data_IF_811137741224
#
_entry.id   IF_811137741224
#
_cell.length_a   1.000
_cell.length_b   1.000
_cell.length_c   1.000
_cell.angle_alpha   90.00
_cell.angle_beta   90.00
_cell.angle_gamma   90.00
#
_symmetry.space_group_name_H-M   'P 1'
#
loop_
_entity.id
_entity.type
_entity.pdbx_description
1 polymer ?
#
# COMPACT_ATOMS: atom_id res chain seq x y z
N UNK A 1 -5.62 5.02 -12.87
CA UNK A 1 -4.79 4.37 -12.51
C UNK A 1 -4.02 5.28 -11.36
N UNK A 2 -3.73 5.50 -10.16
CA UNK A 2 -2.98 5.73 -9.57
C UNK A 2 -1.94 5.25 -8.61
N UNK A 3 -0.29 5.91 -8.61
CA UNK A 3 0.67 5.59 -8.30
C UNK A 3 1.33 5.99 -7.72
N UNK A 4 2.02 6.41 -6.59
CA UNK A 4 2.97 7.38 -5.89
C UNK A 4 2.05 8.04 -5.12
N UNK A 5 1.07 7.70 -4.81
CA UNK A 5 -0.08 8.59 -4.14
C UNK A 5 0.42 8.17 -2.26
N UNK A 6 1.61 9.01 -1.98
CA UNK A 6 2.01 8.84 -0.86
C UNK A 6 2.88 9.99 -0.03
N UNK A 7 2.88 9.76 1.13
CA UNK A 7 4.16 10.72 1.60
C UNK A 7 5.82 9.92 1.22
N UNK A 8 6.82 10.61 0.95
CA UNK A 8 8.27 10.13 1.14
C UNK A 8 8.02 8.87 2.25
N UNK A 9 9.14 7.66 2.30
CA UNK A 9 9.34 6.90 3.19
C UNK A 9 10.03 7.27 4.89
N UNK A 10 9.00 7.34 5.93
CA UNK A 10 9.06 7.60 6.73
C UNK A 10 9.59 6.31 7.81
N UNK A 11 9.54 5.38 7.16
CA UNK A 11 10.36 3.99 7.77
C UNK A 11 10.57 3.41 6.30
N UNK A 12 12.13 3.06 6.16
CA UNK A 12 12.14 2.14 4.80
C UNK A 12 11.76 0.57 4.83
N UNK A 13 11.55 0.37 3.90
CA UNK A 13 11.53 -1.62 3.86
C UNK A 13 13.00 -2.02 4.41
N UNK A 14 12.73 -2.67 5.24
CA UNK A 14 14.12 -3.63 6.04
C UNK A 14 15.07 -3.69 4.83
N UNK A 15 14.88 -4.67 3.36
CA UNK A 15 15.46 -4.96 2.74
C UNK A 15 16.49 -3.36 2.22
N UNK A 16 15.92 -2.15 2.01
CA UNK A 16 16.68 -1.06 1.82
C UNK A 16 17.55 -0.62 2.89
N UNK A 17 17.49 -1.16 3.79
CA UNK A 17 18.37 -0.69 5.16
C UNK A 17 19.82 -0.42 4.62
N UNK A 18 20.65 -1.83 3.95
CA UNK A 18 22.16 -1.41 3.73
C UNK A 18 22.66 -0.56 2.37
N UNK A 19 21.56 0.04 1.80
CA UNK A 19 21.99 0.19 0.77
C UNK A 19 21.76 1.76 0.92
N UNK A 20 21.34 2.17 1.93
CA UNK A 20 20.96 4.01 2.23
C UNK A 20 22.01 3.95 4.04
N UNK A 21 22.15 2.87 4.37
CA UNK A 21 22.90 2.78 5.22
C UNK A 21 22.00 3.10 6.92
N UNK A 22 21.23 2.79 6.88
CA UNK A 22 19.92 3.41 7.87
C UNK A 22 19.58 2.36 8.42
N UNK A 23 19.35 2.06 9.83
CA UNK A 23 18.26 1.27 10.23
C UNK A 23 17.59 2.03 11.38
N UNK A 24 16.61 1.55 10.79
CA UNK A 24 14.41 2.24 10.99
C UNK A 24 13.77 1.50 11.65
N UNK A 25 13.97 1.52 13.25
CA UNK A 25 13.33 0.65 13.71
C UNK A 25 12.21 0.80 13.83
N UNK A 26 12.10 2.21 14.35
CA UNK A 26 10.59 2.64 14.75
C UNK A 26 10.62 4.25 13.85
N UNK A 27 9.74 5.21 14.28
CA UNK A 27 9.23 6.34 13.07
C UNK A 27 10.12 7.34 13.70
N UNK A 28 11.17 8.05 12.76
CA UNK A 28 11.83 9.42 13.19
C UNK A 28 10.66 10.85 13.15
N UNK A 29 11.08 11.68 13.09
CA UNK A 29 10.70 12.99 12.69
C UNK A 29 11.62 13.91 11.72
N UNK A 30 12.67 13.13 11.83
CA UNK A 30 13.35 13.83 10.37
C UNK A 30 13.03 13.48 9.26
N UNK A 31 12.55 11.66 9.09
CA UNK A 31 12.37 10.97 7.82
C UNK A 31 10.67 11.33 7.71
N UNK A 32 9.65 11.90 8.55
CA UNK A 32 8.58 12.25 8.19
C UNK A 32 8.07 14.02 7.32
N UNK A 33 8.48 14.66 6.37
CA UNK A 33 8.05 15.10 5.92
C UNK A 33 6.55 15.54 5.59
N UNK A 34 5.71 16.77 5.63
CA UNK A 34 6.84 18.54 5.55
C UNK A 34 7.00 18.87 6.83
N UNK A 35 8.12 19.73 7.53
CA UNK A 35 7.54 20.69 8.11
C UNK A 35 7.80 22.28 7.68
N UNK A 36 7.78 22.42 6.13
CA UNK A 36 7.59 23.64 5.53
C UNK A 36 7.13 24.58 6.31
N UNK A 37 6.62 25.99 5.96
CA UNK A 37 5.98 27.34 6.70
C UNK A 37 4.58 27.04 6.03
N UNK A 38 4.26 26.11 4.78
CA UNK A 38 2.84 26.27 4.72
C UNK A 38 2.36 25.32 5.35
N UNK A 39 3.07 23.68 5.62
CA UNK A 39 2.60 22.79 6.39
C UNK A 39 2.51 23.23 7.77
N UNK A 40 3.35 24.06 8.12
CA UNK A 40 3.28 24.51 9.77
C UNK A 40 1.91 25.42 10.06
N UNK A 41 1.86 26.23 8.82
CA UNK A 41 0.87 27.04 8.99
C UNK A 41 -0.90 26.83 8.60
N UNK A 42 -0.89 25.58 8.20
CA UNK A 42 -2.08 24.73 8.04
C UNK A 42 -1.87 23.70 9.16
N UNK A 43 -1.46 23.13 9.71
CA UNK A 43 -1.31 22.40 10.83
C UNK A 43 -1.83 23.19 12.40
N UNK A 44 -0.98 24.58 12.44
CA UNK A 44 -1.42 25.69 13.41
C UNK A 44 -2.83 25.97 13.79
N UNK A 45 -3.15 26.56 11.87
CA UNK A 45 -4.59 27.30 11.50
C UNK A 45 -5.19 26.17 12.54
N UNK A 46 -5.24 24.65 12.09
CA UNK A 46 -6.47 23.45 12.30
C UNK A 46 -6.36 23.58 13.60
N UNK A 47 -5.21 23.24 14.56
CA UNK A 47 -4.41 22.40 16.13
C UNK A 47 -4.41 24.06 17.16
N UNK A 48 -4.06 25.17 16.61
CA UNK A 48 -3.21 26.29 17.61
C UNK A 48 -2.38 25.89 17.67
N UNK A 49 -1.11 24.50 17.33
CA UNK A 49 0.16 23.96 17.79
C UNK A 49 1.15 23.90 16.33
N UNK A 50 2.32 24.72 16.79
CA UNK A 50 3.49 24.58 15.30
C UNK A 50 3.82 22.97 15.89
N UNK A 51 3.88 22.08 14.53
CA UNK A 51 4.11 20.61 14.62
C UNK A 51 5.77 20.82 14.99
N UNK A 52 6.38 21.66 15.34
CA UNK A 52 8.03 21.94 15.55
C UNK A 52 8.12 22.16 16.88
N UNK A 53 7.17 22.83 17.51
CA UNK A 53 7.02 22.86 18.66
C UNK A 53 6.19 21.16 19.76
N UNK A 54 5.82 20.25 19.34
CA UNK A 54 5.76 18.99 19.36
C UNK A 54 6.55 18.13 20.23
N UNK A 55 6.46 17.81 21.44
CA UNK A 55 7.98 17.27 21.98
C UNK A 55 7.80 15.67 21.21
N UNK A 56 7.30 14.80 21.13
CA UNK A 56 7.32 13.83 20.02
C UNK A 56 6.00 13.76 19.33
N UNK A 57 6.47 14.26 17.84
CA UNK A 57 5.57 14.71 16.79
C UNK A 57 4.90 13.17 16.46
N UNK A 58 5.91 12.26 16.17
CA UNK A 58 5.08 10.72 16.08
C UNK A 58 4.29 10.45 17.08
N UNK A 59 4.19 10.40 18.06
CA UNK A 59 3.25 10.00 19.17
C UNK A 59 1.88 11.44 18.80
N UNK A 60 2.13 12.25 18.25
CA UNK A 60 0.99 13.18 18.39
C UNK A 60 0.11 12.69 17.07
N UNK A 61 -1.22 11.71 17.26
CA UNK A 61 -2.52 11.79 16.61
C UNK A 61 -2.71 12.83 15.80
N UNK A 62 -3.07 13.92 16.49
CA UNK A 62 -3.15 15.38 15.33
C UNK A 62 -2.15 15.47 14.11
N UNK A 63 -1.01 15.14 14.25
CA UNK A 63 -0.12 15.57 13.48
C UNK A 63 -0.15 14.15 12.50
N UNK A 64 -0.35 13.12 13.09
CA UNK A 64 -0.03 11.91 12.12
C UNK A 64 -1.62 12.14 11.15
N UNK A 65 -3.05 12.64 12.00
CA UNK A 65 -3.95 12.51 11.01
C UNK A 65 -3.77 13.55 9.95
N UNK A 66 -3.20 14.83 10.10
CA UNK A 66 -2.84 15.91 8.97
C UNK A 66 -2.40 15.52 8.10
N UNK A 67 -1.00 14.58 8.38
CA UNK A 67 -0.33 13.90 6.99
C UNK A 67 -1.09 13.00 6.19
N UNK A 68 -2.09 11.89 6.80
CA UNK A 68 -3.07 11.28 6.44
C UNK A 68 -3.77 11.69 5.39
N UNK A 69 -4.81 12.78 6.09
CA UNK A 69 -5.64 13.62 5.52
C UNK A 69 -4.93 14.11 4.64
N UNK A 70 -3.62 14.52 3.91
CA UNK A 70 -3.19 15.31 3.04
C UNK A 70 -3.04 14.49 1.53
N UNK A 71 -2.57 13.35 2.10
CA UNK A 71 -2.71 11.91 0.86
C UNK A 71 -4.00 11.66 0.80
N UNK A 72 -5.36 12.00 1.63
CA UNK A 72 -6.30 11.26 1.44
C UNK A 72 -7.19 12.58 0.99
N UNK A 73 -7.40 13.67 0.92
CA UNK A 73 -7.65 15.05 0.15
C UNK A 73 -7.11 14.91 -1.11
N UNK A 74 -6.05 14.72 -1.92
CA UNK A 74 -5.77 14.54 -3.07
C UNK A 74 -6.17 13.61 -3.81
N UNK A 75 -6.23 12.36 -3.23
CA UNK A 75 -6.89 10.78 -3.48
C UNK A 75 -8.48 11.26 -3.46
N UNK A 76 -8.84 11.79 -2.56
CA UNK A 76 -10.63 11.91 -3.12
C UNK A 76 -10.92 12.90 -4.06
N UNK A 77 -9.84 14.20 -4.57
CA UNK A 77 -10.70 15.02 -5.04
C UNK A 77 -10.22 14.31 -6.93
N UNK A 78 -9.12 13.65 -7.09
CA UNK A 78 -9.02 13.00 -8.32
C UNK A 78 -10.01 12.42 -8.28
N UNK A 79 -10.55 11.11 -7.10
CA UNK A 79 -11.83 9.82 -7.67
C UNK A 79 -13.25 10.95 -7.69
N UNK A 80 -12.98 11.65 -7.38
CA UNK A 80 -14.02 12.38 -7.59
C UNK A 80 -14.43 13.12 -8.89
N UNK A 81 -13.61 13.80 -9.64
CA UNK A 81 -13.09 13.95 -10.99
C UNK A 81 -13.36 12.52 -11.96
N UNK A 82 -13.08 11.21 -11.50
CA UNK A 82 -12.92 10.33 -12.03
C UNK A 82 -14.04 9.53 -12.28
N UNK A 83 -15.18 9.73 -11.34
CA UNK A 83 -15.71 9.18 -11.43
C UNK A 83 -17.25 10.44 -11.80
N UNK A 84 -16.67 11.07 -11.79
CA UNK A 84 -17.69 12.15 -12.83
C UNK A 84 -17.91 11.79 -13.91
N UNK A 85 -16.63 11.08 -14.34
CA UNK A 85 -17.17 10.97 -16.25
C UNK A 85 -17.13 9.11 -16.10
N UNK A 86 -17.70 8.80 -15.01
CA UNK A 86 -18.11 7.36 -15.45
C UNK A 86 -17.35 6.36 -15.36
N UNK A 87 -16.16 6.64 -14.63
CA UNK A 87 -14.47 6.09 -15.21
C UNK A 87 -14.15 5.64 -14.08
N UNK A 88 -13.57 4.13 -14.09
CA UNK A 88 -13.21 3.38 -13.06
C UNK A 88 -11.60 3.91 -12.25
N UNK A 89 -11.60 3.92 -11.38
CA UNK A 89 -10.09 4.15 -10.41
C UNK A 89 -9.78 3.48 -9.64
N UNK A 90 -8.80 3.31 -9.95
CA UNK A 90 -7.90 2.18 -8.64
C UNK A 90 -6.42 2.77 -8.16
N UNK A 91 -5.76 1.71 -7.32
CA UNK A 91 -4.56 2.75 -6.91
C UNK A 91 -3.36 1.50 -6.91
N UNK A 92 -2.29 1.84 -6.89
CA UNK A 92 -1.11 1.16 -6.58
C UNK A 92 -0.82 1.52 -5.09
N UNK A 93 -0.33 0.74 -4.27
CA UNK A 93 -0.85 1.28 -2.26
C UNK A 93 0.35 0.23 -2.15
N UNK A 94 0.29 0.48 -0.50
CA UNK A 94 1.72 -0.23 -0.24
C UNK A 94 1.13 -1.66 0.84
N UNK A 95 1.62 -2.35 1.07
CA UNK A 95 0.85 -3.75 1.56
C UNK A 95 0.52 -3.72 2.91
N UNK A 96 -0.62 -4.02 3.15
CA UNK A 96 -1.70 -3.68 4.38
C UNK A 96 -1.61 -2.33 4.77
N UNK A 97 -3.38 -1.98 4.89
CA UNK A 97 -3.40 -0.70 5.93
C UNK A 97 -2.19 -0.20 6.60
N UNK A 98 -2.57 -0.75 8.04
CA UNK A 98 -1.79 -0.48 8.49
C UNK A 98 -0.39 -0.21 8.64
N UNK A 99 0.68 -1.14 8.12
CA UNK A 99 1.85 -0.69 7.08
C UNK A 99 1.45 0.22 6.27
N UNK A 100 1.24 0.59 5.48
CA UNK A 100 0.98 1.50 4.21
C UNK A 100 0.53 3.02 5.52
N UNK A 101 -0.13 3.35 6.50
CA UNK A 101 -0.32 4.65 7.51
C UNK A 101 0.98 4.95 8.06
N UNK A 102 1.67 3.85 8.64
CA UNK A 102 2.86 3.84 9.19
C UNK A 102 4.03 4.49 8.22
N UNK A 103 4.32 3.67 7.40
CA UNK A 103 5.67 3.70 6.51
C UNK A 103 5.29 5.10 5.16
N UNK A 104 3.97 5.33 5.03
CA UNK A 104 4.06 6.34 3.91
C UNK A 104 3.14 7.20 4.05
N UNK A 105 2.17 7.45 5.26
CA UNK A 105 1.41 7.84 5.46
C UNK A 105 -0.15 7.58 4.64
N UNK A 106 -0.11 6.37 4.22
CA UNK A 106 -1.08 5.98 2.83
C UNK A 106 -2.61 5.66 3.95
N UNK A 107 -3.46 6.62 3.90
CA UNK A 107 -4.75 5.48 4.43
C UNK A 107 -5.91 5.37 3.44
N UNK A 108 -5.09 4.20 2.69
CA UNK A 108 -5.60 3.69 1.58
C UNK A 108 -7.52 3.23 1.63
N UNK A 109 -7.24 2.26 3.24
CA UNK A 109 -7.92 1.60 3.60
C UNK A 109 -9.39 2.41 3.87
N UNK A 110 -9.61 3.72 3.90
CA UNK A 110 -10.71 4.96 3.57
C UNK A 110 -10.90 5.26 2.21
N UNK A 111 -10.14 5.33 1.28
CA UNK A 111 -10.68 6.01 0.17
C UNK A 111 -11.95 5.47 -0.51
N UNK A 112 -12.29 5.98 -1.83
CA UNK A 112 -13.52 5.78 -2.17
C UNK A 112 -13.20 4.97 -3.50
N UNK A 113 -11.83 4.27 -3.66
CA UNK A 113 -11.50 3.63 -5.41
C UNK A 113 -12.72 2.04 -5.55
N UNK A 114 -12.46 1.78 -6.54
CA UNK A 114 -13.17 0.86 -7.14
C UNK A 114 -12.27 -0.79 -6.98
N UNK A 115 -10.98 -0.11 -6.94
CA UNK A 115 -10.00 -1.22 -6.83
C UNK A 115 -8.76 -1.12 -5.92
N UNK A 116 -7.89 -1.95 -5.43
CA UNK A 116 -6.43 -1.74 -5.05
C UNK A 116 -5.51 -2.63 -5.36
N UNK A 117 -4.06 -2.23 -5.55
CA UNK A 117 -3.06 -3.17 -5.53
C UNK A 117 -2.05 -2.89 -4.64
N UNK A 118 -2.38 -3.19 -3.68
CA UNK A 118 -1.39 -3.57 -2.95
C UNK A 118 -0.19 -4.06 -3.13
N UNK A 119 1.17 -3.43 -3.18
CA UNK A 119 2.33 -3.79 -3.42
C UNK A 119 3.05 -4.97 -2.88
N UNK A 120 2.31 -6.26 -2.56
CA UNK A 120 2.96 -7.10 -1.28
C UNK A 120 3.99 -8.29 -2.29
N UNK A 121 5.28 -6.93 -2.13
CA UNK A 121 6.78 -7.51 -2.03
C UNK A 121 7.48 -8.30 -1.21
N UNK A 122 6.98 -9.70 -1.11
CA UNK A 122 7.46 -9.84 0.57
C UNK A 122 9.08 -10.38 0.96
N UNK A 123 9.84 -10.02 -0.69
CA UNK A 123 11.16 -9.93 -0.08
C UNK A 123 12.02 -8.68 0.44
N UNK A 124 11.03 -7.65 -0.15
CA UNK A 124 11.57 -6.08 0.41
C UNK A 124 11.29 -6.29 2.31
N UNK A 125 10.71 -6.69 2.15
CA UNK A 125 10.40 -7.46 4.34
C UNK A 125 11.01 -8.35 4.83
N UNK A 126 11.53 -9.00 4.20
CA UNK A 126 12.80 -10.65 4.47
C UNK A 126 11.61 -11.37 5.06
N UNK A 127 9.97 -11.54 4.09
CA UNK A 127 9.16 -12.18 4.83
C UNK A 127 8.88 -13.06 3.45
N UNK A 128 8.13 -14.89 3.87
CA UNK A 128 7.70 -15.66 3.31
C UNK A 128 6.19 -15.53 2.35
N UNK A 129 6.26 -16.50 1.77
CA UNK A 129 4.95 -16.43 1.14
C UNK A 129 3.46 -16.28 2.19
N UNK A 130 3.56 -16.94 3.20
CA UNK A 130 2.43 -16.67 4.07
C UNK A 130 1.76 -15.13 4.31
N UNK A 131 3.09 -14.52 4.62
CA UNK A 131 3.01 -13.01 4.70
C UNK A 131 2.14 -12.40 3.59
N UNK A 132 2.24 -12.63 2.25
CA UNK A 132 1.25 -12.15 1.49
C UNK A 132 -0.15 -12.61 1.58
N UNK A 133 -0.66 -13.83 2.45
CA UNK A 133 -1.97 -14.04 2.83
C UNK A 133 -2.54 -13.06 3.88
N UNK A 134 -1.07 -12.79 4.77
CA UNK A 134 -1.72 -11.73 5.75
C UNK A 134 -2.16 -10.36 5.73
N UNK A 135 -1.30 -9.79 4.79
CA UNK A 135 -1.07 -8.67 3.86
C UNK A 135 -2.62 -8.53 2.90
N UNK A 136 -2.62 -9.47 2.20
CA UNK A 136 -4.67 -9.86 1.33
C UNK A 136 -5.50 -9.76 2.42
N UNK A 137 -5.50 -10.63 3.84
CA UNK A 137 -6.61 -10.84 4.34
C UNK A 137 -6.89 -9.55 5.56
N UNK A 138 -5.69 -8.99 5.80
CA UNK A 138 -5.95 -7.24 6.03
C UNK A 138 -6.74 -6.46 5.51
N UNK A 139 -6.29 -6.36 3.77
CA UNK A 139 -6.55 -5.34 2.90
C UNK A 139 -8.19 -5.75 2.73
N UNK A 140 -8.46 -6.92 2.52
CA UNK A 140 -9.45 -7.45 2.18
C UNK A 140 -10.84 -7.34 3.14
N UNK A 141 -10.37 -7.19 4.44
CA UNK A 141 -11.38 -7.12 5.61
C UNK A 141 -11.52 -5.44 5.85
N UNK A 142 -10.34 -4.54 5.40
CA UNK A 142 -10.04 -3.33 5.84
C UNK A 142 -11.24 -2.47 4.87
N UNK A 143 -10.94 -3.05 3.62
CA UNK A 143 -12.10 -2.51 2.33
C UNK A 143 -13.44 -2.97 2.90
N UNK A 144 -13.81 -4.49 3.18
CA UNK A 144 -14.90 -4.62 3.56
C UNK A 144 -16.01 -4.57 2.51
N UNK A 145 -15.63 -5.50 1.03
CA UNK A 145 -16.63 -5.45 -0.03
C UNK A 145 -16.87 -3.65 -0.84
N UNK A 146 -16.23 -2.73 0.25
CA UNK A 146 -16.55 -1.42 -0.76
C UNK A 146 -15.48 -1.22 -1.90
N UNK A 147 -14.50 -2.30 -2.40
CA UNK A 147 -13.88 -2.17 -3.43
C UNK A 147 -13.43 -3.73 -3.38
N UNK A 148 -12.31 -3.83 -5.20
CA UNK A 148 -11.89 -5.37 -5.41
C UNK A 148 -10.57 -5.08 -4.72
N UNK A 149 -10.06 -5.96 -3.75
CA UNK A 149 -8.38 -6.09 -3.71
C UNK A 149 -7.57 -7.36 -4.58
N UNK A 150 -6.50 -7.24 -5.29
CA UNK A 150 -6.04 -7.36 -6.71
C UNK A 150 -4.46 -7.68 -5.77
N UNK A 151 -4.01 -8.60 -5.52
CA UNK A 151 -2.56 -8.55 -4.85
C UNK A 151 -1.78 -7.86 -5.86
N UNK A 152 -1.00 -7.44 -5.65
CA UNK A 152 0.49 -7.09 -6.51
C UNK A 152 1.42 -7.54 -5.67
N UNK A 153 1.99 -8.76 -6.63
CA UNK A 153 3.81 -9.62 -6.87
C UNK A 153 4.35 -9.63 -7.48
N UNK A 154 5.52 -8.79 -6.57
CA UNK A 154 7.16 -9.13 -7.51
C UNK A 154 7.40 -10.83 -7.80
N UNK A 155 7.11 -10.67 -9.66
CA UNK A 155 7.42 -12.61 -9.93
C UNK A 155 8.82 -12.32 -9.86
N UNK A 156 10.02 -12.00 -9.75
CA UNK A 156 11.03 -12.56 -8.74
C UNK A 156 11.18 -12.80 -7.61
N UNK A 157 10.27 -12.13 -6.37
CA UNK A 157 9.74 -12.70 -4.99
C UNK A 157 9.78 -14.24 -4.90
N UNK A 158 8.79 -14.82 -5.36
CA UNK A 158 7.83 -15.58 -5.95
C UNK A 158 8.23 -16.88 -6.80
N UNK A 159 9.51 -16.11 -7.49
CA UNK A 159 9.46 -17.60 -8.28
C UNK A 159 9.76 -19.15 -7.66
N UNK A 160 10.40 -19.16 -6.80
CA UNK A 160 10.55 -20.25 -6.30
C UNK A 160 9.18 -21.11 -5.62
N UNK A 161 8.28 -20.32 -4.85
CA UNK A 161 7.38 -20.43 -4.44
C UNK A 161 6.01 -19.80 -4.83
N UNK A 162 5.69 -20.41 -6.87
CA UNK A 162 4.51 -19.27 -7.64
C UNK A 162 3.25 -19.53 -6.82
N UNK A 163 3.09 -20.88 -6.95
CA UNK A 163 1.78 -21.50 -6.73
C UNK A 163 1.30 -21.75 -4.82
N UNK A 164 2.40 -21.27 -4.36
CA UNK A 164 1.86 -21.23 -2.97
C UNK A 164 1.80 -19.58 -2.36
N UNK A 165 2.18 -18.78 -3.08
CA UNK A 165 1.93 -17.16 -3.34
C UNK A 165 0.47 -16.84 -3.96
N UNK A 166 0.24 -17.59 -4.70
CA UNK A 166 -1.21 -17.47 -5.80
C UNK A 166 -2.23 -18.53 -4.13
N UNK A 167 -1.75 -19.35 -3.86
CA UNK A 167 -3.01 -20.05 -2.45
C UNK A 167 -2.82 -19.21 -1.37
N UNK A 168 -2.12 -18.17 -1.29
CA UNK A 168 -1.79 -17.32 0.01
C UNK A 168 -3.10 -16.29 -0.49
N UNK A 169 -2.21 -15.50 -1.47
CA UNK A 169 -3.27 -14.62 -2.33
C UNK A 169 -5.00 -14.83 -2.87
N UNK A 170 -5.09 -16.02 -3.16
CA UNK A 170 -6.59 -16.18 -3.64
C UNK A 170 -7.53 -16.54 -2.15
N UNK A 171 -6.65 -17.46 -1.35
CA UNK A 171 -6.93 -18.16 -0.46
C UNK A 171 -7.69 -17.34 0.67
N UNK A 172 -6.90 -15.78 0.78
CA UNK A 172 -7.35 -14.96 1.49
C UNK A 172 -8.14 -14.05 1.21
N UNK A 173 -9.05 -13.88 -0.15
CA UNK A 173 -10.00 -13.21 -0.67
C UNK A 173 -9.40 -12.44 -1.54
N UNK A 174 -8.30 -12.47 -2.59
CA UNK A 174 -7.94 -11.53 -3.58
C UNK A 174 -8.79 -11.77 -4.24
N UNK A 175 -9.23 -10.87 -5.38
CA UNK A 175 -9.83 -10.78 -6.49
C UNK A 175 -9.60 -11.00 -7.63
N UNK A 176 -8.03 -10.97 -7.24
CA UNK A 176 -7.05 -11.90 -8.41
C UNK A 176 -5.85 -11.06 -8.47
N UNK A 177 -4.68 -11.37 -9.14
CA UNK A 177 -3.33 -10.54 -8.87
C UNK A 177 -2.89 -9.94 -9.62
N UNK A 178 -1.53 -9.45 -9.40
CA UNK A 178 -0.72 -8.68 -10.99
C UNK A 178 0.67 -8.75 -10.24
N UNK A 179 1.47 -8.92 -11.29
CA UNK A 179 2.14 -9.20 -11.51
C UNK A 179 3.00 -7.60 -11.68
N UNK A 180 4.83 -7.26 -10.74
CA UNK A 180 5.49 -6.40 -11.29
C UNK A 180 6.63 -7.02 -11.37
N UNK A 181 7.17 -6.56 -12.94
CA UNK A 181 8.53 -7.38 -13.68
C UNK A 181 7.60 -8.93 -13.86
N UNK A 182 6.99 -8.59 -15.11
CA UNK A 182 6.14 -10.27 -15.73
C UNK A 182 7.02 -11.31 -15.60
N UNK A 183 6.17 -12.09 -15.65
CA UNK A 183 6.45 -13.97 -15.63
C UNK A 183 6.61 -14.18 -17.31
N UNK A 184 7.56 -14.63 -16.97
CA UNK A 184 7.99 -15.82 -18.29
C UNK A 184 7.12 -16.72 -19.06
N UNK A 185 7.05 -16.82 -20.40
CA UNK A 185 5.85 -17.95 -20.47
C UNK A 185 5.84 -19.13 -20.17
N UNK A 186 6.79 -19.70 -19.60
CA UNK A 186 6.50 -20.97 -18.72
C UNK A 186 5.24 -20.87 -17.56
N UNK A 187 5.75 -19.04 -16.36
CA UNK A 187 4.98 -19.25 -15.24
C UNK A 187 3.76 -18.60 -15.75
N UNK A 188 3.43 -18.44 -16.73
CA UNK A 188 2.25 -17.83 -17.89
C UNK A 188 1.62 -19.07 -17.94
N UNK A 189 2.03 -20.03 -18.31
CA UNK A 189 1.33 -21.54 -18.68
C UNK A 189 0.62 -21.78 -17.12
N UNK A 190 1.91 -22.35 -16.09
CA UNK A 190 1.47 -22.77 -14.36
C UNK A 190 0.23 -21.81 -14.43
N UNK A 191 0.53 -20.44 -14.20
CA UNK A 191 -0.89 -19.23 -13.88
C UNK A 191 -1.43 -19.65 -14.72
N UNK A 192 -1.86 -20.36 -15.91
CA UNK A 192 -3.20 -20.42 -16.74
C UNK A 192 -3.71 -21.91 -16.15
N UNK A 193 -2.87 -22.33 -15.82
CA UNK A 193 -3.73 -23.80 -15.53
C UNK A 193 -3.63 -24.09 -13.93
N UNK A 194 -3.34 -23.09 -13.24
CA UNK A 194 -3.54 -22.64 -11.87
C UNK A 194 -4.94 -22.10 -11.71
N UNK A 195 -5.22 -21.28 -12.66
CA UNK A 195 -6.90 -21.01 -12.81
C UNK A 195 -7.71 -22.05 -13.25
N UNK A 196 -7.39 -22.41 -14.34
CA UNK A 196 -7.97 -23.67 -15.01
C UNK A 196 -8.64 -24.87 -13.60
N UNK A 197 -7.38 -25.11 -12.86
CA UNK A 197 -7.36 -26.39 -11.79
C UNK A 197 -8.32 -25.35 -10.98
N UNK A 198 -8.86 -24.47 -10.87
CA UNK A 198 -9.59 -23.64 -9.45
C UNK A 198 -11.34 -22.91 -10.12
N UNK A 199 -11.44 -23.44 -11.06
CA UNK A 199 -12.83 -22.87 -12.34
C UNK A 199 -12.64 -21.69 -12.37
N UNK A 200 -11.54 -20.85 -12.25
CA UNK A 200 -11.46 -19.82 -13.22
C UNK A 200 -11.32 -19.54 -14.03
N UNK A 201 -12.14 -19.06 -14.82
CA UNK A 201 -13.02 -18.66 -16.63
C UNK A 201 -11.40 -17.73 -17.00
N UNK A 202 -10.78 -18.09 -17.67
CA UNK A 202 -9.57 -17.37 -18.17
C UNK A 202 -10.57 -17.16 -19.23
N UNK A 203 -11.13 -15.52 -20.15
CA UNK A 203 -11.31 -15.00 -20.83
C UNK A 203 -10.63 -14.59 -21.93
#
# INVERSE_FOLDING_TARGET
HLDYVRMPDVVLPVSLWKNYGIEQKEELPEYDYCYCDTCRALFKAKTGQDPLELKYPMENQSWINFRLDAVTHVVEAITKAVKADHKFISAAVFPGPSMARKMVRQDWGNWSLDAYFPMIYNKFYYEGAEWIGRSVQESVQTVNGRAKVYAGLMFGDIKDDFEKALDEAYGNGASGVSFFAGPDEEYLRRFKAYLDKRGFIVK
#
